data_IF_187942540557
#
_entry.id   IF_187942540557
#
_cell.length_a   1.000
_cell.length_b   1.000
_cell.length_c   1.000
_cell.angle_alpha   90.00
_cell.angle_beta   90.00
_cell.angle_gamma   90.00
#
_symmetry.space_group_name_H-M   'P 1'
#
loop_
_entity.id
_entity.type
_entity.pdbx_description
1 polymer ?
#
# COMPACT_ATOMS: atom_id res chain seq x y z
N UNK A 1 -23.19 -32.09 -35.97
CA UNK A 1 -23.87 -31.86 -34.82
C UNK A 1 -22.86 -31.36 -33.79
N UNK A 2 -23.23 -29.89 -33.62
CA UNK A 2 -22.08 -29.24 -32.75
C UNK A 2 -22.21 -29.53 -31.16
N UNK A 3 -23.26 -30.34 -30.94
CA UNK A 3 -23.16 -31.15 -29.77
C UNK A 3 -23.24 -32.20 -29.93
N UNK A 4 -21.50 -32.92 -29.03
CA UNK A 4 -21.30 -34.22 -28.85
C UNK A 4 -22.08 -34.91 -27.40
N UNK A 5 -21.98 -33.88 -26.62
CA UNK A 5 -22.35 -34.35 -25.31
C UNK A 5 -23.04 -33.22 -24.29
N UNK A 6 -24.58 -33.78 -24.67
CA UNK A 6 -25.62 -32.74 -24.43
C UNK A 6 -25.68 -32.56 -22.61
N UNK A 7 -25.26 -33.81 -21.66
CA UNK A 7 -24.80 -33.11 -19.84
C UNK A 7 -23.37 -32.56 -19.74
N UNK A 8 -22.80 -33.38 -20.59
CA UNK A 8 -21.63 -31.82 -19.98
C UNK A 8 -21.67 -30.82 -20.72
N UNK A 9 -22.19 -30.89 -21.75
CA UNK A 9 -22.61 -29.43 -22.25
C UNK A 9 -23.71 -28.82 -21.17
N UNK A 10 -24.81 -29.24 -21.38
CA UNK A 10 -25.20 -28.52 -19.89
C UNK A 10 -24.96 -28.09 -18.22
N UNK A 11 -24.39 -28.88 -17.75
CA UNK A 11 -23.31 -28.73 -16.92
C UNK A 11 -22.55 -27.12 -16.98
N UNK A 12 -21.94 -27.31 -17.86
CA UNK A 12 -21.27 -25.90 -18.72
C UNK A 12 -21.50 -25.02 -18.21
N UNK A 13 -23.18 -25.05 -19.47
CA UNK A 13 -23.85 -23.74 -19.37
C UNK A 13 -24.81 -23.60 -18.22
N UNK A 14 -24.91 -24.26 -17.10
CA UNK A 14 -25.28 -24.22 -15.99
C UNK A 14 -24.41 -23.23 -15.03
N UNK A 15 -23.03 -24.04 -15.07
CA UNK A 15 -21.81 -23.66 -14.29
C UNK A 15 -22.01 -21.86 -14.67
N UNK A 16 -21.96 -21.93 -16.08
CA UNK A 16 -21.22 -20.56 -16.65
C UNK A 16 -22.55 -19.03 -16.22
N UNK A 17 -24.26 -19.55 -16.25
CA UNK A 17 -24.99 -18.74 -16.01
C UNK A 17 -25.23 -18.63 -14.17
N UNK A 18 -24.85 -19.58 -13.70
CA UNK A 18 -24.62 -19.10 -12.09
C UNK A 18 -23.39 -18.59 -11.38
N UNK A 19 -22.94 -18.86 -12.68
CA UNK A 19 -20.99 -17.98 -11.93
C UNK A 19 -21.71 -16.41 -12.29
N UNK A 20 -22.15 -16.12 -13.50
CA UNK A 20 -22.04 -14.72 -13.86
C UNK A 20 -23.22 -14.08 -13.58
N UNK A 21 -24.79 -14.86 -12.97
CA UNK A 21 -25.24 -14.46 -11.68
C UNK A 21 -24.52 -13.57 -10.27
N UNK A 22 -23.39 -14.67 -9.62
CA UNK A 22 -22.86 -14.33 -8.65
C UNK A 22 -21.89 -12.75 -9.23
N UNK A 23 -21.17 -13.27 -10.52
CA UNK A 23 -20.77 -11.85 -11.11
C UNK A 23 -21.33 -10.52 -10.73
N UNK A 24 -22.71 -10.54 -11.46
CA UNK A 24 -23.24 -9.58 -11.69
C UNK A 24 -23.65 -8.80 -10.14
N UNK A 25 -24.09 -10.01 -9.31
CA UNK A 25 -24.07 -9.46 -7.92
C UNK A 25 -22.50 -8.62 -7.27
N UNK A 26 -21.50 -9.72 -7.48
CA UNK A 26 -20.55 -8.51 -6.68
C UNK A 26 -20.10 -7.68 -7.23
N UNK A 27 -20.70 -6.49 -8.68
CA UNK A 27 -20.61 -5.61 -9.41
C UNK A 27 -22.06 -4.98 -9.05
N UNK A 28 -22.88 -5.81 -8.36
CA UNK A 28 -24.14 -4.69 -7.84
C UNK A 28 -23.75 -3.59 -6.91
N UNK A 29 -24.50 -3.09 -6.60
CA UNK A 29 -23.90 -1.94 -5.07
C UNK A 29 -24.97 -2.28 -4.16
N UNK A 30 -24.45 -3.82 -3.76
CA UNK A 30 -25.54 -3.91 -2.82
C UNK A 30 -24.44 -4.47 -1.39
N UNK A 31 -23.19 -3.79 -1.40
CA UNK A 31 -22.39 -4.40 -0.47
C UNK A 31 -22.08 -3.29 0.89
N UNK A 32 -23.10 -2.35 1.20
CA UNK A 32 -22.93 -1.01 1.87
C UNK A 32 -22.88 -0.03 0.86
N UNK A 33 -21.51 1.02 1.62
CA UNK A 33 -21.85 2.41 1.36
C UNK A 33 -20.32 2.83 1.77
N UNK A 34 -19.22 3.47 1.15
CA UNK A 34 -17.65 3.53 1.19
C UNK A 34 -17.81 4.54 2.19
N UNK A 35 -16.58 5.31 2.65
CA UNK A 35 -16.61 6.59 3.45
C UNK A 35 -16.67 7.48 2.60
N UNK A 36 -17.25 7.75 1.61
CA UNK A 36 -17.94 9.07 0.65
C UNK A 36 -19.29 8.61 0.91
N UNK A 37 -20.07 7.54 1.93
CA UNK A 37 -21.69 7.76 1.44
C UNK A 37 -21.84 6.94 -0.04
N UNK A 38 -21.32 6.68 -0.64
CA UNK A 38 -21.58 6.07 -2.21
C UNK A 38 -21.78 4.44 -2.15
N UNK A 39 -23.07 4.05 -2.68
CA UNK A 39 -22.91 2.54 -2.75
C UNK A 39 -22.08 1.80 -3.03
N UNK A 40 -21.07 0.37 -2.74
CA UNK A 40 -20.60 -0.18 -2.78
C UNK A 40 -20.81 -1.46 -3.55
N UNK A 41 -19.62 -1.98 -4.49
CA UNK A 41 -19.83 -2.90 -4.94
C UNK A 41 -18.92 -3.97 -4.26
N UNK A 42 -19.22 -5.53 -4.66
CA UNK A 42 -17.96 -6.53 -3.31
C UNK A 42 -16.73 -6.13 -4.14
N UNK A 43 -16.37 -5.53 -4.78
CA UNK A 43 -14.69 -5.30 -5.42
C UNK A 43 -14.05 -4.65 -4.13
N UNK A 44 -15.40 -3.29 -4.60
CA UNK A 44 -14.60 -1.67 -3.35
C UNK A 44 -14.99 -2.30 -2.25
N UNK A 45 -15.47 -2.87 -1.56
CA UNK A 45 -15.95 -3.45 -0.38
C UNK A 45 -14.60 -4.63 0.45
N UNK A 46 -14.40 -5.49 -0.61
CA UNK A 46 -12.99 -6.08 -0.51
C UNK A 46 -11.63 -5.22 -0.41
N UNK A 47 -11.57 -4.58 -1.34
CA UNK A 47 -10.59 -3.46 -0.97
C UNK A 47 -10.39 -2.78 0.13
N UNK A 48 -11.42 -1.78 0.73
CA UNK A 48 -11.55 -0.94 1.35
C UNK A 48 -11.28 -2.11 3.45
N UNK A 49 -11.80 -2.92 2.88
CA UNK A 49 -11.35 -3.75 3.75
C UNK A 49 -10.13 -4.80 4.20
N UNK A 50 -8.93 -4.81 3.10
CA UNK A 50 -8.00 -5.25 2.74
C UNK A 50 -7.18 -3.99 3.52
N UNK A 51 -7.38 -2.34 2.81
CA UNK A 51 -6.84 -1.35 2.91
C UNK A 51 -6.68 -1.41 4.64
N UNK A 52 -8.09 -0.94 5.04
CA UNK A 52 -8.07 -1.23 6.62
C UNK A 52 -7.22 -1.82 7.40
N UNK A 53 -7.08 -3.01 7.11
CA UNK A 53 -6.45 -4.70 7.79
C UNK A 53 -4.84 -4.17 7.16
N UNK A 54 -4.43 -3.63 6.01
CA UNK A 54 -2.69 -3.75 5.70
C UNK A 54 -2.65 -2.39 6.82
N UNK A 55 -3.43 -1.42 6.97
CA UNK A 55 -3.35 -0.01 7.78
C UNK A 55 -2.98 -0.85 8.89
N UNK A 56 -3.76 -1.89 9.82
CA UNK A 56 -3.69 -2.29 11.32
C UNK A 56 -2.41 -3.15 11.14
N UNK A 57 -2.02 -3.54 10.08
CA UNK A 57 -0.81 -4.30 10.21
C UNK A 57 0.40 -3.34 10.45
N UNK A 58 0.53 -2.87 9.74
CA UNK A 58 1.83 -2.14 8.95
C UNK A 58 2.51 -0.68 10.08
N UNK A 59 1.49 -1.08 10.98
CA UNK A 59 1.82 0.08 12.23
C UNK A 59 3.21 -0.09 12.88
N UNK A 60 4.16 0.30 12.05
CA UNK A 60 5.70 0.35 12.84
C UNK A 60 6.16 1.23 13.52
N UNK A 61 5.23 2.28 13.39
CA UNK A 61 6.33 3.40 14.00
C UNK A 61 7.11 3.49 15.07
N UNK A 62 6.06 2.85 16.87
CA UNK A 62 6.71 2.45 18.25
C UNK A 62 8.13 1.71 18.11
N UNK A 63 8.05 0.76 16.97
CA UNK A 63 9.34 0.07 16.52
C UNK A 63 10.23 0.51 15.65
N UNK A 64 10.22 1.97 14.75
CA UNK A 64 11.48 2.80 14.27
C UNK A 64 11.09 3.71 15.23
N UNK A 65 10.76 4.20 15.97
CA UNK A 65 11.23 5.20 17.18
C UNK A 65 11.86 4.57 18.13
N UNK A 66 11.99 3.58 18.31
CA UNK A 66 12.90 2.78 19.53
C UNK A 66 14.01 2.94 18.54
N UNK A 67 14.28 2.04 17.15
CA UNK A 67 15.61 2.08 16.79
C UNK A 67 16.14 3.96 16.64
N UNK A 68 15.56 4.61 16.63
CA UNK A 68 16.23 5.88 16.39
C UNK A 68 16.96 6.49 18.01
N UNK A 69 16.22 5.70 18.93
CA UNK A 69 17.21 6.57 20.15
C UNK A 69 18.70 5.62 20.00
N UNK A 70 18.82 5.03 19.23
CA UNK A 70 20.38 4.86 18.76
C UNK A 70 21.26 5.83 18.72
N UNK A 71 20.57 6.41 17.46
CA UNK A 71 21.36 8.22 16.77
C UNK A 71 20.76 9.32 17.34
N UNK A 72 20.43 9.58 18.58
CA UNK A 72 19.81 10.68 19.10
C UNK A 72 21.14 11.24 19.79
N UNK A 73 21.47 12.33 19.20
CA UNK A 73 22.32 13.40 19.19
C UNK A 73 23.60 13.33 18.85
N UNK A 74 23.52 12.39 17.72
CA UNK A 74 23.99 12.20 16.47
C UNK A 74 24.09 14.04 15.40
N UNK A 75 25.08 14.49 15.35
CA UNK A 75 25.31 15.68 14.71
C UNK A 75 25.59 14.96 13.12
N UNK A 76 25.34 15.68 12.33
CA UNK A 76 25.36 15.57 11.16
C UNK A 76 25.54 16.87 10.02
N UNK A 77 26.21 17.14 9.17
CA UNK A 77 26.50 18.30 7.94
C UNK A 77 26.47 17.93 7.36
N UNK A 78 25.01 18.11 6.31
CA UNK A 78 24.66 17.82 4.76
C UNK A 78 24.59 18.58 4.24
N UNK A 79 24.34 18.72 2.96
CA UNK A 79 23.89 19.24 1.55
C UNK A 79 22.83 18.49 1.47
N UNK A 80 21.61 19.37 1.25
CA UNK A 80 19.97 18.66 0.28
C UNK A 80 20.21 19.13 -0.86
N UNK A 81 20.39 18.41 -1.84
CA UNK A 81 19.97 18.58 -3.25
C UNK A 81 18.99 17.66 -3.49
N UNK A 82 17.68 18.82 -3.57
CA UNK A 82 16.43 18.00 -4.26
C UNK A 82 16.40 18.46 -5.88
N UNK A 83 15.18 17.03 -6.17
CA UNK A 83 15.34 17.15 -7.63
C UNK A 83 14.92 18.73 -8.29
N UNK A 84 13.70 18.42 -7.73
CA UNK A 84 12.99 20.34 -8.54
C UNK A 84 13.43 21.36 -6.79
N UNK A 85 13.45 22.30 -7.85
CA UNK A 85 14.08 23.17 -7.05
C UNK A 85 12.73 24.44 -6.35
N UNK A 86 11.44 23.68 -6.57
CA UNK A 86 10.11 24.57 -6.02
C UNK A 86 9.98 23.79 -4.72
N UNK A 87 10.75 22.42 -4.44
CA UNK A 87 10.55 21.15 -2.94
C UNK A 87 11.02 21.92 -2.12
N UNK A 88 12.51 22.64 -2.35
CA UNK A 88 13.46 23.50 -1.76
C UNK A 88 12.60 24.27 -0.56
N UNK A 89 11.98 24.53 -0.95
CA UNK A 89 11.33 26.33 0.29
C UNK A 89 10.14 25.14 1.37
N UNK A 90 9.64 24.10 1.20
CA UNK A 90 8.68 22.80 1.42
C UNK A 90 10.15 22.23 2.49
N UNK A 91 10.98 21.95 1.92
CA UNK A 91 12.07 20.98 2.66
C UNK A 91 12.53 22.31 3.80
N UNK A 92 12.90 23.11 3.44
CA UNK A 92 13.77 24.26 4.29
C UNK A 92 12.86 24.75 5.28
N UNK A 93 11.39 24.50 5.33
CA UNK A 93 10.34 25.21 6.20
C UNK A 93 10.13 23.38 7.33
N UNK A 94 10.26 22.31 6.99
CA UNK A 94 9.49 21.33 7.20
C UNK A 94 11.33 21.15 8.36
N UNK A 95 12.88 21.52 7.47
CA UNK A 95 13.74 21.35 8.34
C UNK A 95 13.85 22.19 9.60
N UNK A 96 14.03 23.31 9.14
CA UNK A 96 14.13 24.52 10.49
C UNK A 96 12.72 24.18 11.19
N UNK A 97 11.29 24.18 11.05
CA UNK A 97 10.72 24.12 11.79
C UNK A 97 10.95 22.61 13.19
N UNK A 98 11.73 21.93 12.66
CA UNK A 98 11.88 20.96 13.63
C UNK A 98 13.28 20.90 14.33
N UNK A 99 13.56 22.37 13.89
CA UNK A 99 15.02 22.44 14.99
C UNK A 99 16.44 22.21 14.31
N UNK A 100 16.13 21.85 13.09
CA UNK A 100 17.27 21.86 12.08
C UNK A 100 18.04 23.33 11.68
N UNK A 101 19.37 23.91 11.82
CA UNK A 101 19.92 24.74 11.20
C UNK A 101 20.19 24.47 9.97
N UNK A 102 18.94 24.91 8.84
CA UNK A 102 19.15 24.78 7.42
C UNK A 102 19.03 25.97 7.11
N UNK A 103 19.76 25.72 5.72
CA UNK A 103 19.82 27.27 5.48
C UNK A 103 19.73 26.97 3.34
N UNK A 104 19.60 27.54 2.92
CA UNK A 104 18.98 27.56 1.33
C UNK A 104 20.27 28.29 0.86
N UNK A 105 21.19 27.65 0.25
CA UNK A 105 22.22 27.72 -0.95
C UNK A 105 22.44 28.06 -2.13
N UNK A 106 23.04 28.35 -3.18
CA UNK A 106 23.31 28.66 -4.51
C UNK A 106 22.91 26.87 -4.72
N UNK A 107 23.69 25.75 -4.27
CA UNK A 107 24.08 24.67 -3.70
C UNK A 107 23.03 23.56 -3.74
N UNK A 108 22.06 24.33 -2.79
CA UNK A 108 21.16 23.54 -2.11
C UNK A 108 20.88 23.40 -0.72
N UNK A 109 20.48 22.96 -0.35
CA UNK A 109 19.87 23.41 1.41
C UNK A 109 21.05 22.43 1.98
N UNK A 110 21.99 23.51 2.97
CA UNK A 110 23.08 22.98 3.88
C UNK A 110 21.97 23.09 5.28
N UNK A 111 22.63 21.93 5.89
CA UNK A 111 21.80 20.79 7.41
C UNK A 111 22.79 20.83 8.10
N UNK A 112 22.48 21.17 9.29
CA UNK A 112 23.33 20.89 10.39
C UNK A 112 22.30 20.71 11.25
N UNK A 113 22.21 19.59 12.46
CA UNK A 113 21.33 18.99 12.90
C UNK A 113 21.75 17.89 13.91
N UNK A 114 20.95 17.55 15.02
CA UNK A 114 20.78 16.31 15.59
C UNK A 114 19.85 15.31 14.48
N UNK A 115 20.64 14.64 14.14
CA UNK A 115 20.05 13.94 13.24
C UNK A 115 18.66 13.07 13.84
N UNK A 116 19.26 12.41 14.91
CA UNK A 116 18.04 11.51 16.05
C UNK A 116 17.11 12.28 16.27
N UNK A 117 17.22 13.54 16.88
CA UNK A 117 16.08 14.52 17.34
C UNK A 117 14.89 15.38 15.87
N UNK A 118 16.27 15.63 14.35
CA UNK A 118 15.28 15.45 13.55
C UNK A 118 14.01 14.20 13.09
N UNK A 119 14.89 12.67 13.31
CA UNK A 119 14.28 11.93 12.92
C UNK A 119 12.76 11.82 13.64
N UNK A 120 12.95 12.19 14.94
CA UNK A 120 12.03 12.08 16.15
C UNK A 120 10.55 12.83 16.03
N UNK A 121 11.09 14.49 15.24
CA UNK A 121 10.05 14.93 14.93
C UNK A 121 9.36 13.87 13.12
N UNK A 122 10.00 13.79 12.49
CA UNK A 122 9.75 12.94 11.24
C UNK A 122 8.36 12.18 11.54
N UNK A 123 9.18 11.08 12.49
CA UNK A 123 8.31 10.10 13.72
C UNK A 123 6.95 10.77 13.98
N UNK A 124 7.25 11.82 14.53
CA UNK A 124 5.98 12.28 14.89
C UNK A 124 4.53 13.20 14.13
N UNK A 125 5.34 13.80 12.76
CA UNK A 125 4.35 13.86 11.49
C UNK A 125 3.51 12.49 11.17
N UNK A 126 5.00 10.92 10.48
CA UNK A 126 4.27 10.49 10.50
C UNK A 126 2.92 9.37 11.39
N UNK A 127 3.44 9.64 12.50
CA UNK A 127 2.04 9.00 13.63
C UNK A 127 1.10 9.74 13.76
N UNK A 128 0.95 11.64 13.25
CA UNK A 128 -0.24 11.92 13.39
C UNK A 128 -0.71 11.62 12.04
N UNK A 129 0.19 11.39 11.19
CA UNK A 129 -0.75 11.21 10.00
C UNK A 129 -1.24 9.42 9.29
N UNK A 130 -0.61 8.63 10.20
CA UNK A 130 -1.32 7.54 10.26
C UNK A 130 -2.79 7.25 11.36
N UNK A 131 -2.73 8.38 12.04
CA UNK A 131 -3.84 8.30 13.20
C UNK A 131 -4.81 9.42 12.67
N UNK A 132 -4.94 9.75 11.12
CA UNK A 132 -5.63 10.33 10.16
C UNK A 132 -5.81 11.95 10.57
N UNK A 133 -4.91 12.06 11.75
CA UNK A 133 -4.49 13.57 12.20
C UNK A 133 -3.54 14.62 11.46
N UNK A 134 -4.18 15.06 10.28
CA UNK A 134 -3.58 15.32 9.43
C UNK A 134 -3.40 17.26 9.55
N UNK A 135 -4.25 17.57 10.36
CA UNK A 135 -4.46 18.88 10.47
C UNK A 135 -3.28 19.18 11.79
N UNK A 136 -2.99 18.24 12.56
CA UNK A 136 -1.66 18.87 13.37
C UNK A 136 -0.44 19.28 12.30
N UNK A 137 -0.10 18.36 11.33
CA UNK A 137 1.10 18.48 10.67
C UNK A 137 0.53 19.53 9.85
N UNK A 138 -0.37 20.01 9.32
CA UNK A 138 -0.46 21.20 8.42
C UNK A 138 -0.52 22.18 9.31
N UNK A 139 -0.91 22.46 10.27
CA UNK A 139 -0.94 23.53 11.29
C UNK A 139 0.71 23.94 12.02
N UNK A 140 1.44 22.41 12.08
CA UNK A 140 2.63 22.88 12.45
C UNK A 140 3.45 23.64 11.51
N UNK A 141 3.02 23.12 10.08
CA UNK A 141 3.91 23.80 9.16
C UNK A 141 3.18 24.72 8.49
N UNK A 142 2.07 25.33 8.61
CA UNK A 142 1.30 26.27 7.61
C UNK A 142 1.26 25.83 6.00
N UNK A 143 1.02 24.05 5.51
CA UNK A 143 1.09 23.82 4.38
C UNK A 143 0.41 22.70 4.48
N UNK A 144 -0.04 21.85 3.27
CA UNK A 144 -1.13 20.46 2.68
C UNK A 144 -0.33 19.41 3.85
N UNK A 145 -0.72 18.75 4.74
CA UNK A 145 -0.06 17.87 5.36
C UNK A 145 0.38 16.51 4.40
N UNK A 146 -0.38 16.41 3.10
CA UNK A 146 0.29 15.43 2.11
C UNK A 146 1.54 16.25 1.14
N UNK A 147 1.75 16.91 0.92
CA UNK A 147 3.19 17.79 0.75
C UNK A 147 4.27 17.87 1.46
N UNK A 148 3.62 17.91 3.05
CA UNK A 148 4.29 17.57 3.66
C UNK A 148 5.48 16.38 3.96
N UNK A 149 4.50 15.54 4.08
CA UNK A 149 4.77 13.94 3.82
C UNK A 149 5.58 13.60 2.80
N UNK A 150 4.73 14.24 1.06
CA UNK A 150 5.74 14.04 0.31
C UNK A 150 7.33 14.95 0.48
N UNK A 151 7.40 15.92 0.68
CA UNK A 151 8.91 16.59 1.09
C UNK A 151 10.18 16.07 2.16
N UNK A 152 8.70 15.34 3.63
CA UNK A 152 9.87 14.68 3.98
C UNK A 152 10.22 13.45 3.37
N UNK A 153 9.81 12.65 2.66
CA UNK A 153 9.92 11.36 1.76
C UNK A 153 11.44 11.67 1.26
N UNK A 154 11.04 13.52 0.19
CA UNK A 154 12.46 13.71 -0.70
C UNK A 154 13.49 13.86 -0.11
N UNK A 155 13.16 14.41 1.05
CA UNK A 155 14.21 14.82 2.38
C UNK A 155 15.20 13.54 2.54
N UNK A 156 14.36 12.15 3.21
CA UNK A 156 14.99 11.64 3.43
C UNK A 156 15.59 10.66 2.86
N UNK A 157 15.69 10.74 1.81
CA UNK A 157 16.27 10.15 0.43
C UNK A 157 16.53 10.63 0.39
N UNK A 158 17.43 11.95 0.46
CA UNK A 158 18.69 12.59 0.07
C UNK A 158 19.40 12.44 1.39
N UNK A 159 19.29 12.09 2.97
CA UNK A 159 19.66 12.26 3.65
C UNK A 159 20.34 10.81 3.58
N UNK A 160 19.51 9.73 3.43
CA UNK A 160 20.07 8.22 3.16
C UNK A 160 21.17 7.93 2.47
N UNK A 161 20.95 8.74 1.13
CA UNK A 161 21.68 8.26 0.15
C UNK A 161 23.42 9.24 0.87
N UNK A 162 23.37 10.29 1.28
CA UNK A 162 24.41 11.11 2.28
C UNK A 162 24.97 10.86 2.80
N UNK A 163 24.44 9.83 3.89
CA UNK A 163 24.89 9.19 4.91
C UNK A 163 26.09 7.65 4.39
N UNK A 164 25.31 7.29 3.10
CA UNK A 164 25.41 6.52 2.64
C UNK A 164 26.97 6.64 2.13
N UNK A 165 27.30 7.37 1.70
CA UNK A 165 28.09 8.03 0.91
C UNK A 165 29.33 8.29 1.70
N UNK A 166 28.84 8.69 3.33
CA UNK A 166 30.07 8.97 4.39
C UNK A 166 30.31 8.14 4.65
N UNK A 167 30.02 6.84 4.70
CA UNK A 167 30.22 5.78 5.43
C UNK A 167 29.45 5.04 6.31
N UNK A 168 28.22 6.19 6.65
CA UNK A 168 27.59 5.85 7.71
C UNK A 168 26.21 5.07 7.80
N UNK A 169 26.67 3.77 7.88
CA UNK A 169 25.89 3.11 6.83
C UNK A 169 24.33 2.67 8.27
N UNK A 170 25.26 2.59 9.47
CA UNK A 170 23.64 2.46 10.08
C UNK A 170 22.87 4.17 10.62
N UNK A 171 22.97 4.87 10.39
CA UNK A 171 22.39 5.70 10.63
C UNK A 171 21.24 6.01 9.63
N UNK A 172 21.98 5.71 8.37
CA UNK A 172 21.49 6.06 6.68
C UNK A 172 20.17 4.63 6.72
N UNK A 173 20.54 3.67 7.87
CA UNK A 173 19.58 2.36 7.59
C UNK A 173 18.11 3.03 8.65
N UNK A 174 18.59 3.21 9.52
CA UNK A 174 17.39 4.10 10.44
C UNK A 174 16.86 5.06 9.71
N UNK A 175 17.42 5.90 9.11
CA UNK A 175 16.62 6.89 8.05
C UNK A 175 16.07 6.37 7.35
N UNK A 176 16.32 5.35 6.91
CA UNK A 176 15.71 4.90 5.59
C UNK A 176 14.58 3.45 6.26
N UNK A 177 14.77 3.18 7.70
CA UNK A 177 13.45 2.40 8.15
C UNK A 177 12.20 3.84 8.61
N UNK A 178 12.80 4.86 8.80
CA UNK A 178 12.09 5.87 9.42
C UNK A 178 10.95 6.26 7.99
N UNK A 179 11.76 6.16 6.59
CA UNK A 179 10.91 6.32 5.45
C UNK A 179 10.60 5.65 4.79
N UNK A 180 10.48 4.24 4.60
CA UNK A 180 10.02 3.37 4.53
C UNK A 180 8.72 2.60 5.33
N UNK A 181 9.24 2.61 6.84
CA UNK A 181 7.93 2.43 7.62
C UNK A 181 7.33 3.28 8.57
N UNK A 182 7.81 4.30 8.36
CA UNK A 182 6.89 5.16 8.80
C UNK A 182 6.16 6.47 7.87
N UNK A 183 7.33 7.23 7.20
CA UNK A 183 6.81 8.43 6.24
C UNK A 183 5.42 7.55 5.09
N UNK A 184 6.16 6.17 4.45
CA UNK A 184 5.54 5.93 3.47
C UNK A 184 3.97 5.30 4.00
N UNK A 185 4.09 4.54 4.69
CA UNK A 185 2.84 4.01 5.33
C UNK A 185 1.97 5.07 5.70
N UNK A 186 2.38 6.25 6.36
CA UNK A 186 1.74 7.28 7.27
C UNK A 186 0.69 8.18 5.55
N UNK A 187 1.38 8.07 4.57
CA UNK A 187 0.89 8.78 3.37
C UNK A 187 0.08 8.31 2.98
N UNK A 188 0.42 6.45 2.37
CA UNK A 188 -0.22 5.73 1.36
C UNK A 188 -1.08 5.45 2.46
N UNK A 189 -1.91 5.38 3.76
CA UNK A 189 -3.25 4.85 4.68
C UNK A 189 -3.38 5.69 4.58
N UNK A 190 -3.14 7.67 4.41
CA UNK A 190 -4.07 8.90 5.43
C UNK A 190 -5.28 8.76 4.80
N UNK A 191 -5.96 8.81 5.69
CA UNK A 191 -7.68 8.80 5.27
C UNK A 191 -8.53 7.65 5.63
N UNK A 192 -8.23 6.41 6.01
CA UNK A 192 -8.17 4.90 6.59
C UNK A 192 -8.36 4.29 7.50
N UNK A 193 -9.37 3.80 8.18
CA UNK A 193 -9.33 3.61 9.59
C UNK A 193 -8.85 2.01 9.68
N UNK A 194 -7.83 2.30 10.31
CA UNK A 194 -6.94 0.94 11.11
C UNK A 194 -7.96 0.15 11.79
N UNK A 195 -7.96 -1.18 11.44
CA UNK A 195 -8.58 -2.41 11.79
C UNK A 195 -7.40 -3.76 12.03
N UNK A 196 -8.06 -4.08 13.02
CA UNK A 196 -6.89 -5.37 13.45
C UNK A 196 -7.06 -6.39 12.70
N UNK A 197 -6.39 -7.02 12.17
CA UNK A 197 -6.72 -8.37 11.60
C UNK A 197 -7.44 -9.27 12.19
N UNK A 198 -6.48 -9.84 13.21
CA UNK A 198 -7.32 -10.87 14.15
C UNK A 198 -8.96 -10.40 14.45
N UNK A 199 -9.23 -9.30 14.39
CA UNK A 199 -10.96 -9.27 14.69
C UNK A 199 -11.61 -9.67 13.26
N UNK A 200 -10.80 -9.26 12.11
CA UNK A 200 -11.56 -9.68 10.93
C UNK A 200 -11.36 -11.23 10.43
N UNK A 201 -10.29 -12.43 10.74
CA UNK A 201 -9.84 -13.50 10.39
C UNK A 201 -10.81 -14.27 9.72
N UNK A 202 -12.10 -14.22 9.83
CA UNK A 202 -12.89 -15.37 9.47
C UNK A 202 -14.10 -15.19 7.92
N UNK A 203 -13.76 -13.56 7.83
CA UNK A 203 -13.98 -12.99 6.75
C UNK A 203 -12.48 -13.12 5.77
N UNK A 204 -11.80 -13.08 6.38
CA UNK A 204 -10.56 -13.62 5.03
C UNK A 204 -10.32 -14.20 5.07
N UNK A 205 -10.51 -15.17 5.59
CA UNK A 205 -10.07 -16.63 4.79
C UNK A 205 -11.14 -17.07 4.14
N UNK A 206 -12.74 -16.63 4.44
CA UNK A 206 -13.67 -17.00 3.62
C UNK A 206 -13.36 -16.31 2.29
N UNK A 207 -12.66 -15.05 2.11
CA UNK A 207 -12.66 -14.06 0.75
C UNK A 207 -11.63 -15.22 0.43
N UNK A 208 -10.53 -15.72 0.73
CA UNK A 208 -9.74 -16.35 0.19
C UNK A 208 -10.42 -17.58 -0.53
N UNK A 209 -10.99 -18.50 0.25
CA UNK A 209 -11.48 -19.88 -0.26
C UNK A 209 -12.74 -19.41 -1.07
N UNK A 210 -13.32 -18.34 -1.12
CA UNK A 210 -14.49 -17.45 -1.96
C UNK A 210 -13.46 -17.06 -3.58
N UNK A 211 -12.31 -16.54 -3.14
CA UNK A 211 -11.88 -16.62 -4.79
C UNK A 211 -11.05 -17.80 -5.52
N UNK A 212 -10.59 -18.68 -4.52
CA UNK A 212 -10.28 -20.28 -5.18
C UNK A 212 -11.00 -20.52 -5.35
N UNK A 213 -12.28 -20.86 -4.90
CA UNK A 213 -13.39 -21.29 -5.56
C UNK A 213 -14.07 -20.77 -6.81
N UNK A 214 -14.43 -19.42 -6.78
CA UNK A 214 -14.46 -18.67 -7.84
C UNK A 214 -14.05 -18.79 -9.32
N UNK A 215 -12.64 -19.09 -9.02
CA UNK A 215 -11.49 -18.92 -10.13
C UNK A 215 -11.71 -20.65 -10.73
N UNK A 216 -11.61 -21.63 -9.76
CA UNK A 216 -12.07 -22.99 -10.35
C UNK A 216 -13.46 -22.88 -10.62
N UNK A 217 -14.40 -22.63 -10.37
CA UNK A 217 -15.71 -22.89 -10.64
C UNK A 217 -15.73 -22.14 -12.10
N UNK A 218 -15.21 -20.76 -12.76
CA UNK A 218 -15.48 -20.34 -14.04
C UNK A 218 -14.33 -21.45 -15.24
N UNK A 219 -13.24 -21.79 -14.59
CA UNK A 219 -12.49 -23.10 -15.15
C UNK A 219 -13.36 -24.29 -15.58
N UNK A 220 -14.43 -24.94 -14.63
CA UNK A 220 -15.30 -25.95 -14.99
C UNK A 220 -16.15 -25.76 -15.51
N UNK A 221 -16.77 -24.22 -15.66
CA UNK A 221 -17.52 -23.98 -16.53
C UNK A 221 -17.04 -24.40 -18.45
N UNK A 222 -16.41 -23.49 -18.30
CA UNK A 222 -15.51 -23.44 -19.70
C UNK A 222 -14.99 -24.81 -20.20
N UNK A 223 -14.30 -25.83 -19.03
CA UNK A 223 -14.06 -27.28 -19.35
C UNK A 223 -15.33 -28.14 -19.55
N UNK A 224 -16.28 -27.87 -19.36
CA UNK A 224 -17.45 -28.79 -19.27
C UNK A 224 -18.47 -28.66 -20.85
N UNK A 225 -18.12 -27.16 -21.04
CA UNK A 225 -18.82 -26.48 -22.47
C UNK A 225 -17.97 -26.84 -23.62
N UNK A 226 -16.83 -26.84 -22.92
CA UNK A 226 -15.79 -27.33 -24.41
C UNK A 226 -16.04 -29.03 -24.38
N UNK A 227 -15.93 -30.08 -23.35
CA UNK A 227 -15.90 -31.09 -23.36
C UNK A 227 -17.51 -31.46 -24.15
N UNK A 228 -18.84 -30.97 -23.81
CA UNK A 228 -19.91 -30.73 -24.29
C UNK A 228 -19.79 -30.66 -26.19
N UNK A 229 -19.39 -29.87 -26.31
CA UNK A 229 -18.82 -29.74 -28.65
C UNK A 229 -17.85 -30.59 -28.42
N UNK A 230 -17.46 -31.03 -27.51
CA UNK A 230 -16.11 -32.20 -28.31
C UNK A 230 -14.73 -32.10 -28.58
N UNK A 231 -14.51 -30.74 -27.95
CA UNK A 231 -13.07 -30.35 -27.42
C UNK A 231 -12.46 -31.27 -26.06
N UNK A 232 -12.28 -32.13 -26.24
CA UNK A 232 -11.99 -33.02 -25.12
C UNK A 232 -10.67 -33.30 -24.67
N UNK A 233 -9.61 -33.15 -23.77
CA UNK A 233 -8.33 -33.75 -23.31
C UNK A 233 -8.59 -35.20 -23.60
N UNK A 234 -9.32 -36.00 -23.93
CA UNK A 234 -8.12 -37.48 -24.05
C UNK A 234 -7.55 -37.48 -25.19
N UNK A 235 -6.55 -38.12 -24.94
CA UNK A 235 -5.45 -38.36 -25.61
C UNK A 235 -5.87 -39.33 -26.52
N UNK A 236 -5.87 -38.38 -28.20
CA UNK A 236 -6.38 -39.47 -29.14
C UNK A 236 -6.22 -40.73 -29.46
N UNK A 237 -7.24 -41.83 -29.27
CA UNK A 237 -6.40 -43.38 -29.72
C UNK A 237 -5.93 -43.40 -30.86
N UNK A 238 -4.89 -43.56 -30.33
CA UNK A 238 -4.21 -43.92 -31.67
C UNK A 238 -4.47 -45.20 -32.97
N UNK A 239 -5.07 -44.33 -34.05
CA UNK A 239 -5.67 -45.58 -35.09
C UNK A 239 -4.29 -46.61 -35.26
N UNK A 240 -4.69 -47.54 -35.26
CA UNK A 240 -3.67 -48.62 -35.30
C UNK A 240 -4.68 -49.03 -36.50
N UNK A 241 -4.02 -48.76 -38.33
CA UNK A 241 -4.46 -49.14 -39.40
C UNK A 241 -4.12 -51.14 -39.38
N UNK A 242 -5.00 -51.74 -39.70
CA UNK A 242 -4.89 -53.40 -40.01
C UNK A 242 -5.27 -53.69 -41.00
#
# INVERSE_FOLDING_TARGET
MLVKNKTELFKGVFLAVTFIGVLALIFSPVFGKDKDGKDMNGLVYADDMFNKLSKGSSYFIPKVSKSNEAIKGTQVSLTIKLEKAEQNANALKLLTTSGAAAQNTGAGIELKADLGAVMAKVLQDADDMYKNDGKKVADRYGMDEKEAMTSWWSVLKVIDKSLKKQGRIEEAKIVSDVMKKAVEPAYNYYGINAQQVSEKAGIMTGLLIFYVAYTMWWGFAIFYMFDGIGLTMKKAKVKKEV
#
